data_IF_042784421748
#
_entry.id   IF_042784421748
#
_cell.length_a   1.000
_cell.length_b   1.000
_cell.length_c   1.000
_cell.angle_alpha   90.00
_cell.angle_beta   90.00
_cell.angle_gamma   90.00
#
_symmetry.space_group_name_H-M   'P 1'
#
loop_
_entity.id
_entity.type
_entity.pdbx_description
1 polymer ?
#
# COMPACT_ATOMS: atom_id res chain seq x y z
N UNK A 1 5.35 10.63 -10.99
CA UNK A 1 4.43 11.41 -9.73
C UNK A 1 3.49 12.34 -10.76
N UNK A 2 2.50 11.87 -9.89
CA UNK A 2 0.76 11.81 -11.20
C UNK A 2 0.80 11.12 -11.66
N UNK A 3 1.00 9.84 -11.72
CA UNK A 3 1.07 8.36 -11.89
C UNK A 3 -0.55 8.00 -11.88
N UNK A 4 -1.71 7.87 -12.19
CA UNK A 4 -2.98 7.34 -12.18
C UNK A 4 -2.47 5.54 -11.21
N UNK A 5 -3.46 5.33 -10.62
CA UNK A 5 -3.61 4.00 -10.21
C UNK A 5 -5.21 3.62 -10.17
N UNK A 6 -5.49 2.51 -10.48
CA UNK A 6 -7.00 1.74 -10.52
C UNK A 6 -6.62 0.55 -9.30
N UNK A 7 -7.72 0.87 -8.48
CA UNK A 7 -8.31 -0.37 -7.89
C UNK A 7 -8.30 -1.84 -8.15
N UNK A 8 -7.58 -2.48 -7.39
CA UNK A 8 -7.14 -3.96 -7.63
C UNK A 8 -6.05 -4.29 -9.00
N UNK A 9 -5.51 -2.72 -9.29
CA UNK A 9 -4.53 -3.21 -10.40
C UNK A 9 -2.59 -3.21 -9.99
N UNK A 10 -2.09 -3.68 -9.73
CA UNK A 10 -1.03 -3.81 -9.63
C UNK A 10 -0.03 -2.34 -9.85
N UNK A 11 0.47 -2.33 -8.26
CA UNK A 11 0.85 -0.34 -8.72
C UNK A 11 2.73 -0.30 -8.75
N UNK A 12 2.94 -1.31 -7.90
CA UNK A 12 4.32 -1.94 -7.65
C UNK A 12 4.53 -2.89 -6.98
N UNK A 13 5.68 -3.50 -6.89
CA UNK A 13 5.91 -4.33 -6.14
C UNK A 13 7.26 -4.51 -4.99
N UNK A 14 7.15 -5.53 -3.81
CA UNK A 14 8.42 -5.29 -2.84
C UNK A 14 9.03 -6.59 -3.26
N UNK A 15 9.97 -6.56 -3.31
CA UNK A 15 10.98 -7.84 -3.02
C UNK A 15 11.91 -8.02 -2.33
N UNK A 16 11.94 -9.03 -1.67
CA UNK A 16 13.01 -9.53 -0.63
C UNK A 16 14.14 -10.74 -1.02
N UNK A 17 14.99 -11.15 -0.11
CA UNK A 17 15.33 -12.06 -0.92
C UNK A 17 15.37 -13.73 -0.63
N UNK A 18 14.18 -13.76 -0.64
CA UNK A 18 13.15 -15.19 -0.88
C UNK A 18 11.84 -14.68 -1.78
N UNK A 19 11.28 -13.89 -1.89
CA UNK A 19 9.57 -13.67 -2.83
C UNK A 19 9.53 -11.94 -2.96
N UNK A 20 9.40 -12.13 -4.34
CA UNK A 20 9.13 -10.60 -4.60
C UNK A 20 7.17 -10.68 -4.86
N UNK A 21 6.38 -9.92 -4.63
CA UNK A 21 5.03 -9.42 -4.21
C UNK A 21 4.74 -8.37 -4.90
N UNK A 22 3.42 -8.61 -5.64
CA UNK A 22 2.95 -7.38 -6.24
C UNK A 22 2.17 -6.87 -5.10
N UNK A 23 2.46 -5.50 -5.20
CA UNK A 23 1.36 -4.64 -4.31
C UNK A 23 0.47 -3.99 -5.16
N UNK A 24 -1.25 -4.38 -4.62
CA UNK A 24 -2.03 -3.45 -5.58
C UNK A 24 -2.67 -2.52 -5.14
N UNK A 25 -2.95 -1.64 -6.09
CA UNK A 25 -3.63 -0.24 -5.19
C UNK A 25 -5.33 -0.82 -4.87
N UNK A 26 -5.30 -0.38 -3.25
CA UNK A 26 -6.35 -0.52 -2.72
C UNK A 26 -7.65 0.36 -3.28
N UNK A 27 -7.28 1.70 -3.92
CA UNK A 27 -8.28 2.58 -4.24
C UNK A 27 -7.74 2.94 -5.90
N UNK A 28 -9.17 3.62 -6.99
CA UNK A 28 -8.71 4.04 -7.71
C UNK A 28 -7.91 5.68 -7.13
N UNK A 29 -7.32 6.55 -7.83
CA UNK A 29 -6.38 7.79 -7.76
C UNK A 29 -5.18 7.89 -8.34
N UNK A 30 -4.46 9.50 -7.78
CA UNK A 30 -2.89 9.58 -8.15
C UNK A 30 -2.40 9.64 -7.41
N UNK A 31 -1.05 9.21 -7.99
CA UNK A 31 0.19 8.72 -6.69
C UNK A 31 0.81 10.09 -6.47
N UNK A 32 0.20 11.34 -5.08
CA UNK A 32 0.32 12.46 -4.71
C UNK A 32 2.44 12.49 -4.18
N UNK A 33 2.77 11.27 -3.79
CA UNK A 33 4.01 10.65 -3.36
C UNK A 33 4.82 9.45 -3.12
N UNK A 34 5.73 9.71 -3.25
CA UNK A 34 6.44 8.22 -2.86
C UNK A 34 7.52 8.46 -1.86
N UNK A 35 7.55 7.38 -0.91
CA UNK A 35 8.77 6.81 0.16
C UNK A 35 9.94 7.43 -0.65
N UNK A 36 10.62 8.15 -0.88
CA UNK A 36 12.26 8.33 -1.07
C UNK A 36 13.42 7.62 -0.15
N UNK A 37 12.81 7.61 1.07
CA UNK A 37 13.43 6.95 2.42
C UNK A 37 13.76 5.49 1.45
N UNK A 38 12.97 4.64 1.52
CA UNK A 38 13.09 3.60 1.06
C UNK A 38 13.92 2.87 0.24
N UNK A 39 14.53 4.23 -0.87
CA UNK A 39 15.77 3.49 -1.70
C UNK A 39 17.56 3.63 -0.75
N UNK A 40 17.21 4.37 0.47
CA UNK A 40 18.38 4.18 1.79
C UNK A 40 18.44 2.69 2.52
N UNK A 41 16.67 3.00 2.91
CA UNK A 41 16.27 1.94 4.18
C UNK A 41 15.50 1.56 3.62
N UNK A 42 15.66 0.39 2.84
CA UNK A 42 14.39 -0.21 2.43
C UNK A 42 13.92 -1.23 3.56
N UNK A 43 14.44 -1.65 4.87
CA UNK A 43 14.26 -2.85 5.78
C UNK A 43 13.41 -1.92 6.81
N UNK A 44 13.19 -0.28 6.41
CA UNK A 44 11.66 -0.25 6.89
C UNK A 44 10.55 -0.76 6.73
N UNK A 45 10.20 -0.69 5.53
CA UNK A 45 9.15 -1.59 5.11
C UNK A 45 8.82 -3.16 6.54
N UNK A 46 9.84 -3.45 7.09
CA UNK A 46 9.80 -4.54 8.03
C UNK A 46 9.63 -3.95 9.48
N UNK A 47 10.89 -3.05 9.47
CA UNK A 47 10.77 -2.24 11.04
C UNK A 47 9.55 -1.51 11.35
N UNK A 48 9.06 -1.20 10.40
CA UNK A 48 7.90 0.21 10.59
C UNK A 48 7.02 0.45 9.66
N UNK A 49 6.35 -0.62 9.63
CA UNK A 49 5.43 -0.77 7.95
C UNK A 49 4.46 0.22 8.16
N UNK A 50 4.24 0.44 9.41
CA UNK A 50 2.57 1.77 9.23
C UNK A 50 3.60 3.28 9.75
N UNK A 51 4.49 3.57 9.74
CA UNK A 51 5.31 4.90 10.11
C UNK A 51 6.53 4.55 9.23
N UNK A 52 7.62 4.92 9.09
CA UNK A 52 8.42 5.49 8.22
C UNK A 52 8.26 4.32 6.79
N UNK A 53 7.99 2.96 7.28
CA UNK A 53 7.81 2.39 5.86
C UNK A 53 7.05 2.68 4.69
N UNK A 54 5.89 3.08 5.02
CA UNK A 54 5.07 3.97 3.81
C UNK A 54 5.40 3.79 2.77
N UNK A 55 4.38 3.46 1.68
CA UNK A 55 5.09 2.97 -0.10
C UNK A 55 4.86 4.11 -0.45
N UNK A 56 3.56 4.45 -0.78
CA UNK A 56 3.07 5.80 -1.95
C UNK A 56 1.81 6.63 -0.73
N UNK A 57 1.98 7.28 -0.93
CA UNK A 57 0.28 8.38 -0.94
C UNK A 57 -0.59 8.74 -2.13
N UNK A 58 -1.49 8.75 -1.72
CA UNK A 58 -2.44 8.61 -3.21
C UNK A 58 -3.92 9.48 -2.62
N UNK A 59 -3.83 10.42 -3.88
CA UNK A 59 -5.07 11.50 -4.24
C UNK A 59 -5.96 10.47 -3.75
N UNK A 60 -7.34 10.18 -3.52
CA UNK A 60 -8.12 9.05 -3.76
C UNK A 60 -9.60 10.10 -4.56
N UNK A 61 -9.74 9.39 -5.80
CA UNK A 61 -10.30 10.14 -6.79
C UNK A 61 -12.24 10.10 -6.23
N UNK A 62 -12.30 9.18 -5.40
CA UNK A 62 -13.83 8.81 -4.88
C UNK A 62 -13.79 8.85 -3.33
N UNK A 63 -14.13 9.78 -2.44
CA UNK A 63 -13.89 9.21 -0.97
C UNK A 63 -14.53 8.16 -0.62
N UNK A 64 -16.07 7.84 -0.99
CA UNK A 64 -17.19 6.92 -0.19
C UNK A 64 -16.48 5.34 -0.27
N UNK A 65 -15.21 5.22 -1.42
CA UNK A 65 -14.81 3.96 -1.94
C UNK A 65 -13.78 3.59 -0.58
N UNK A 66 -13.43 4.05 0.57
CA UNK A 66 -12.64 3.70 1.81
C UNK A 66 -13.93 3.14 2.67
N UNK A 67 -15.38 3.41 2.87
CA UNK A 67 -16.09 2.56 3.40
C UNK A 67 -16.51 1.39 3.41
N UNK A 68 -15.72 0.81 2.10
CA UNK A 68 -15.94 -0.34 1.45
C UNK A 68 -14.61 -1.12 1.79
N UNK A 69 -13.41 -0.51 2.48
CA UNK A 69 -12.29 -1.23 3.15
C UNK A 69 -12.13 -1.82 4.71
N UNK A 70 -11.97 -2.38 4.58
CA UNK A 70 -11.53 -3.79 6.11
C UNK A 70 -11.12 -2.29 6.93
N UNK A 71 -11.91 -2.45 8.24
CA UNK A 71 -11.61 -1.45 9.74
C UNK A 71 -10.12 -2.33 10.26
N UNK A 72 -9.57 -2.15 11.34
CA UNK A 72 -8.80 -2.72 12.09
C UNK A 72 -9.19 -4.33 12.45
N UNK A 73 -10.02 -4.21 12.97
CA UNK A 73 -11.55 -5.34 13.58
C UNK A 73 -11.56 -6.43 12.74
N UNK A 74 -12.24 -5.65 11.47
CA UNK A 74 -12.50 -6.89 10.17
C UNK A 74 -11.18 -7.20 9.57
N UNK A 75 -9.75 -6.88 9.71
CA UNK A 75 -8.78 -7.34 9.15
C UNK A 75 -8.23 -8.60 10.44
N UNK A 76 -8.65 -7.91 11.10
CA UNK A 76 -7.61 -9.02 12.25
C UNK A 76 -8.83 -10.58 12.49
N UNK A 77 -9.66 -10.21 12.01
CA UNK A 77 -10.43 -11.24 11.69
C UNK A 77 -10.36 -11.63 10.77
N UNK A 78 -9.87 -11.62 9.26
CA UNK A 78 -9.47 -11.86 8.07
C UNK A 78 -8.45 -12.68 8.20
N UNK A 79 -7.23 -11.69 8.96
CA UNK A 79 -5.95 -12.90 9.20
C UNK A 79 -5.77 -13.99 9.94
N UNK A 80 -6.90 -14.25 10.79
CA UNK A 80 -7.05 -15.73 11.21
C UNK A 80 -7.48 -16.69 10.40
N UNK A 81 -8.55 -16.31 9.98
CA UNK A 81 -9.26 -17.10 9.00
C UNK A 81 -8.65 -18.03 7.54
N UNK A 82 -7.35 -16.86 7.71
CA UNK A 82 -6.10 -17.29 6.89
C UNK A 82 -5.04 -18.64 7.33
#
# INVERSE_FOLDING_TARGET
MGESVSAGEPCGEVESTKSVSDIYAPVSGTVAARNEALVAAPELVNSDPYGDGWLVEVTVAEPGVLDDLLDAAQYTEHVKEQ
#
